data_IF_238515435513
#
_entry.id   IF_238515435513
#
_cell.length_a   1.000
_cell.length_b   1.000
_cell.length_c   1.000
_cell.angle_alpha   90.00
_cell.angle_beta   90.00
_cell.angle_gamma   90.00
#
_symmetry.space_group_name_H-M   'P 1'
#
loop_
_entity.id
_entity.type
_entity.pdbx_description
1 polymer ?
#
# COMPACT_ATOMS: atom_id res chain seq x y z
N UNK A 1 35.70 -30.71 -6.96
CA UNK A 1 34.68 -29.84 -7.32
C UNK A 1 33.45 -29.72 -6.59
N UNK A 2 33.73 -28.41 -5.74
CA UNK A 2 32.78 -27.85 -4.79
C UNK A 2 31.79 -27.21 -5.30
N UNK A 3 30.84 -27.37 -5.31
CA UNK A 3 29.59 -27.33 -5.39
C UNK A 3 29.16 -26.23 -4.33
N UNK A 4 28.56 -25.31 -4.16
CA UNK A 4 28.61 -24.29 -3.79
C UNK A 4 26.52 -23.70 -4.24
N UNK A 5 26.24 -23.73 -2.33
CA UNK A 5 24.72 -23.91 -2.81
C UNK A 5 24.91 -22.33 -2.10
N UNK A 6 24.87 -21.05 -2.54
CA UNK A 6 24.35 -19.81 -2.21
C UNK A 6 23.52 -18.98 -3.37
N UNK A 7 22.44 -19.48 -2.87
CA UNK A 7 21.20 -17.94 -4.03
C UNK A 7 20.14 -18.06 -3.40
N UNK A 8 19.60 -19.32 -2.71
CA UNK A 8 18.55 -19.60 -2.34
C UNK A 8 18.03 -18.89 -0.98
N UNK A 9 18.70 -19.00 0.23
CA UNK A 9 19.11 -18.02 1.01
C UNK A 9 18.54 -16.86 0.88
N UNK A 10 19.46 -15.91 0.06
CA UNK A 10 19.26 -14.92 -0.16
C UNK A 10 17.87 -14.00 -0.77
N UNK A 11 17.39 -14.40 -2.00
CA UNK A 11 15.83 -14.54 -2.41
C UNK A 11 14.91 -14.32 -1.43
N UNK A 12 14.32 -15.59 -0.64
CA UNK A 12 13.86 -15.50 0.68
C UNK A 12 13.60 -14.32 1.43
N UNK A 13 14.74 -14.09 2.12
CA UNK A 13 15.17 -12.63 2.67
C UNK A 13 15.03 -11.19 2.28
N UNK A 14 15.13 -11.11 0.62
CA UNK A 14 14.64 -10.20 0.34
C UNK A 14 12.95 -9.56 0.20
N UNK A 15 12.47 -10.74 0.24
CA UNK A 15 11.08 -11.20 0.23
C UNK A 15 10.45 -10.77 1.43
N UNK A 16 11.08 -11.46 2.52
CA UNK A 16 10.91 -11.20 3.62
C UNK A 16 10.72 -9.17 4.11
N UNK A 17 12.08 -8.91 3.91
CA UNK A 17 12.19 -7.39 4.46
C UNK A 17 11.05 -6.51 3.26
N UNK A 18 10.42 -6.87 1.91
CA UNK A 18 9.56 -6.30 1.50
C UNK A 18 8.87 -6.61 1.52
N UNK A 19 7.84 -7.59 2.39
CA UNK A 19 6.73 -8.32 2.90
C UNK A 19 6.36 -7.19 4.35
N UNK A 20 7.40 -6.83 5.03
CA UNK A 20 7.53 -6.20 6.42
C UNK A 20 7.04 -4.57 5.81
N UNK A 21 7.85 -4.26 4.87
CA UNK A 21 7.55 -2.79 4.33
C UNK A 21 6.21 -3.15 3.96
N UNK A 22 5.51 -3.28 3.17
CA UNK A 22 4.56 -3.26 2.23
C UNK A 22 3.38 -3.58 3.57
N UNK A 23 3.43 -4.60 4.92
CA UNK A 23 2.53 -4.89 5.55
C UNK A 23 2.36 -2.89 6.50
N UNK A 24 3.84 -2.63 6.97
CA UNK A 24 3.92 -1.44 7.32
C UNK A 24 2.98 -0.14 6.25
N UNK A 25 3.03 0.17 5.39
CA UNK A 25 2.69 0.93 4.51
C UNK A 25 1.57 0.59 4.38
N UNK A 26 0.94 -0.75 4.71
CA UNK A 26 -0.64 -1.19 4.37
C UNK A 26 -1.21 -0.43 5.51
N UNK A 27 -0.64 -0.88 7.19
CA UNK A 27 -1.57 0.12 7.93
C UNK A 27 -1.17 1.30 8.24
N UNK A 28 -0.38 2.17 7.74
CA UNK A 28 -0.65 3.61 7.80
C UNK A 28 -1.69 4.06 6.31
N UNK A 29 -1.79 3.44 5.78
CA UNK A 29 -3.17 3.60 4.61
C UNK A 29 -4.49 3.55 5.79
N UNK A 30 -4.59 2.13 6.27
CA UNK A 30 -5.80 1.66 6.74
C UNK A 30 -6.17 2.77 7.96
N UNK A 31 -4.73 3.47 8.57
CA UNK A 31 -5.41 4.39 9.98
C UNK A 31 -6.07 6.08 9.33
N UNK A 32 -4.71 6.31 8.11
CA UNK A 32 -5.47 7.57 6.94
C UNK A 32 -7.41 7.11 6.50
N UNK A 33 -7.55 6.21 6.32
CA UNK A 33 -8.57 5.56 5.95
C UNK A 33 -9.70 5.88 7.42
N UNK A 34 -9.60 5.34 8.38
CA UNK A 34 -10.19 5.32 9.02
C UNK A 34 -10.19 6.81 9.82
N UNK A 35 -8.98 7.27 9.78
CA UNK A 35 -9.68 8.80 9.98
C UNK A 35 -10.13 9.51 9.42
N UNK A 36 -10.23 9.24 7.73
CA UNK A 36 -10.77 10.03 7.12
C UNK A 36 -13.03 9.47 7.21
N UNK A 37 -13.11 8.70 7.66
CA UNK A 37 -14.44 8.09 7.99
C UNK A 37 -15.10 8.94 8.68
N UNK A 38 -14.75 9.78 9.64
CA UNK A 38 -14.71 10.50 11.29
C UNK A 38 -14.71 12.00 10.25
N UNK A 39 -14.67 12.60 9.02
CA UNK A 39 -14.77 13.65 8.58
C UNK A 39 -15.73 13.73 7.80
N UNK A 40 -16.71 15.13 7.88
CA UNK A 40 -18.18 15.29 7.78
C UNK A 40 -18.74 15.30 6.29
N UNK A 41 -18.20 14.67 5.50
CA UNK A 41 -18.48 15.20 3.91
C UNK A 41 -19.73 14.23 3.45
N UNK A 42 -20.46 14.87 2.73
CA UNK A 42 -21.42 14.13 1.66
C UNK A 42 -20.97 12.71 1.43
N UNK A 43 -21.69 11.71 1.24
CA UNK A 43 -21.16 10.14 0.91
C UNK A 43 -20.46 10.05 -0.61
N UNK A 44 -21.23 11.38 -1.41
CA UNK A 44 -20.53 11.01 -2.65
C UNK A 44 -19.19 11.54 -3.32
N UNK A 45 -18.90 12.42 -1.82
CA UNK A 45 -17.10 13.23 -2.51
C UNK A 45 -16.34 12.43 -1.08
N UNK A 46 -17.11 11.46 -0.17
CA UNK A 46 -15.90 11.02 0.46
C UNK A 46 -15.09 10.00 0.17
N UNK A 47 -15.26 9.42 -0.98
CA UNK A 47 -14.19 8.14 -1.64
C UNK A 47 -13.50 8.66 -2.38
N UNK A 48 -13.71 9.83 -3.50
CA UNK A 48 -12.64 10.45 -4.07
C UNK A 48 -11.44 11.00 -3.37
N UNK A 49 -12.15 11.88 -1.95
CA UNK A 49 -11.39 12.70 -0.96
C UNK A 49 -10.38 11.57 -0.31
N UNK A 50 -11.31 10.10 0.12
CA UNK A 50 -10.30 9.27 0.73
C UNK A 50 -8.92 8.91 -0.46
N UNK A 51 -9.77 8.30 -1.17
CA UNK A 51 -8.22 7.93 -2.03
C UNK A 51 -7.09 9.08 -2.53
N UNK A 52 -7.26 10.21 -2.55
CA UNK A 52 -6.31 11.36 -2.82
C UNK A 52 -5.66 11.38 -1.14
N UNK A 53 -6.42 11.15 -0.21
CA UNK A 53 -5.65 11.28 1.10
C UNK A 53 -4.73 9.76 1.26
N UNK A 54 -4.92 8.79 0.68
CA UNK A 54 -4.01 7.54 0.58
C UNK A 54 -3.00 7.55 -0.74
N UNK A 55 -3.73 8.34 -1.48
CA UNK A 55 -2.53 8.97 -2.54
C UNK A 55 -1.14 9.74 -2.28
N UNK A 56 -1.65 10.75 -1.43
CA UNK A 56 -0.86 11.60 -0.63
C UNK A 56 0.26 10.76 0.42
N UNK A 57 -0.58 9.76 1.11
CA UNK A 57 0.26 9.38 1.76
C UNK A 57 1.46 8.36 1.61
N UNK A 58 0.94 7.61 0.19
CA UNK A 58 2.20 6.73 -0.41
C UNK A 58 3.02 7.57 -0.87
N UNK A 59 3.13 8.97 -1.22
CA UNK A 59 3.90 9.91 -1.78
C UNK A 59 4.98 10.23 -0.83
N UNK A 60 4.28 10.09 0.46
CA UNK A 60 5.17 10.77 1.35
C UNK A 60 5.90 9.50 2.15
N UNK A 61 5.65 8.32 1.90
CA UNK A 61 6.27 6.96 2.47
C UNK A 61 7.44 6.36 2.44
N UNK A 62 8.51 6.73 2.89
CA UNK A 62 9.80 6.87 3.01
C UNK A 62 10.52 5.13 3.74
N UNK A 63 10.91 4.00 2.97
CA UNK A 63 11.17 2.84 3.42
C UNK A 63 11.97 2.61 3.41
N UNK A 64 13.23 2.67 4.56
CA UNK A 64 14.47 2.17 3.65
C UNK A 64 14.20 0.41 4.64
N UNK A 65 15.17 -0.45 3.88
CA UNK A 65 15.06 -2.12 4.15
C UNK A 65 16.29 -1.62 4.78
N UNK A 66 17.33 -2.54 5.74
CA UNK A 66 18.56 -2.97 5.67
C UNK A 66 18.47 -4.44 5.76
N UNK A 67 19.30 -4.68 4.69
CA UNK A 67 19.32 -6.45 4.26
C UNK A 67 20.20 -6.90 5.76
N UNK A 68 20.21 -7.86 5.47
CA UNK A 68 21.35 -8.68 6.76
C UNK A 68 22.40 -8.47 6.70
N UNK A 69 23.08 -7.87 5.56
CA UNK A 69 24.30 -7.75 4.79
C UNK A 69 24.71 -6.35 5.45
N UNK A 70 23.75 -5.48 6.01
CA UNK A 70 23.85 -3.69 6.68
C UNK A 70 23.69 -3.28 4.78
N UNK A 71 23.25 -3.64 4.46
CA UNK A 71 22.64 -2.89 2.93
C UNK A 71 21.42 -1.81 3.04
N UNK A 72 21.71 -0.79 2.89
CA UNK A 72 20.45 0.12 2.83
C UNK A 72 19.75 -0.33 1.12
N UNK A 73 18.69 -0.73 1.26
CA UNK A 73 17.58 -1.37 0.25
C UNK A 73 16.84 -0.05 0.15
N UNK A 74 16.87 0.49 -1.09
CA UNK A 74 16.01 1.36 -1.70
C UNK A 74 14.39 0.96 -1.30
N UNK A 75 13.89 -0.12 -0.98
CA UNK A 75 12.48 -0.37 -1.33
C UNK A 75 11.34 0.42 -1.73
N UNK A 76 11.98 1.89 -1.22
CA UNK A 76 10.41 2.84 -0.95
C UNK A 76 9.73 2.84 -2.34
N UNK A 77 10.81 2.40 -3.43
CA UNK A 77 9.79 2.77 -4.79
C UNK A 77 9.33 1.71 -5.44
N UNK A 78 9.37 0.49 -4.79
CA UNK A 78 8.69 -0.82 -5.00
C UNK A 78 7.56 -1.04 -4.23
N UNK A 79 7.92 -0.48 -3.16
CA UNK A 79 6.90 -0.71 -2.13
C UNK A 79 5.14 0.41 -2.36
N UNK A 80 5.80 1.75 -2.52
CA UNK A 80 4.98 2.83 -3.04
C UNK A 80 4.13 2.04 -4.68
N UNK A 81 4.80 1.51 -5.40
CA UNK A 81 4.24 0.97 -6.76
C UNK A 81 3.41 -0.12 -5.97
N UNK A 82 3.70 -0.95 -4.97
CA UNK A 82 2.75 -2.11 -4.81
C UNK A 82 1.44 -1.46 -3.88
N UNK A 83 1.71 -0.49 -3.23
CA UNK A 83 0.82 -0.02 -2.63
C UNK A 83 -0.48 0.82 -3.63
N UNK A 84 0.08 1.68 -4.48
CA UNK A 84 -0.64 2.20 -5.77
C UNK A 84 -1.43 1.09 -5.63
N UNK A 85 -0.96 -0.12 -6.28
CA UNK A 85 -1.54 -1.04 -7.30
C UNK A 85 -2.99 -1.78 -6.13
N UNK A 86 -2.61 -1.88 -4.92
CA UNK A 86 -3.60 -2.10 -4.06
C UNK A 86 -4.74 -1.18 -3.61
N UNK A 87 -4.31 0.28 -3.78
CA UNK A 87 -5.14 1.19 -3.56
C UNK A 87 -6.42 1.55 -4.68
N UNK A 88 -5.52 1.49 -6.28
CA UNK A 88 -6.28 1.27 -7.46
C UNK A 88 -7.66 -0.12 -7.32
N UNK A 89 -6.83 -1.42 -7.44
CA UNK A 89 -7.82 -2.30 -6.91
C UNK A 89 -9.14 -1.83 -5.68
N UNK A 90 -8.97 -1.62 -5.11
CA UNK A 90 -9.82 -1.15 -4.31
C UNK A 90 -10.84 -0.03 -4.44
N UNK A 91 -10.31 1.09 -4.60
CA UNK A 91 -11.27 2.18 -5.40
C UNK A 91 -11.85 1.68 -6.58
N UNK A 92 -12.06 0.78 -7.63
CA UNK A 92 -12.32 -0.31 -8.33
C UNK A 92 -13.14 -0.58 -7.62
N UNK A 93 -13.27 -1.77 -7.25
CA UNK A 93 -13.98 -2.89 -6.42
C UNK A 93 -15.40 -2.14 -5.76
N UNK A 94 -14.26 -0.63 -5.33
CA UNK A 94 -15.68 -0.10 -4.20
C UNK A 94 -16.64 0.66 -5.18
N UNK A 95 -16.11 1.45 -6.22
CA UNK A 95 -16.83 2.10 -7.10
C UNK A 95 -17.77 1.36 -8.11
N UNK A 96 -17.75 -0.01 -8.42
CA UNK A 96 -18.36 -1.14 -8.57
C UNK A 96 -19.38 -1.55 -7.77
N UNK A 97 -18.99 -1.48 -6.83
CA UNK A 97 -20.10 -1.68 -5.49
C UNK A 97 -20.91 -0.77 -4.83
N UNK A 98 -20.70 0.78 -5.34
CA UNK A 98 -21.85 1.67 -4.90
C UNK A 98 -23.13 1.72 -5.49
N UNK A 99 -24.30 1.52 -4.33
CA UNK A 99 -25.68 1.88 -4.74
C UNK A 99 -25.82 2.82 -6.08
N UNK A 100 -26.35 2.45 -7.17
CA UNK A 100 -26.83 3.92 -7.56
C UNK A 100 -27.60 4.59 -7.01
N UNK A 101 -27.94 5.63 -7.14
CA UNK A 101 -28.16 6.77 -6.95
C UNK A 101 -29.43 6.15 -6.46
N UNK A 102 -30.77 6.40 -5.46
CA UNK A 102 -32.28 6.04 -5.47
C UNK A 102 -32.57 7.09 -6.24
N UNK A 103 -32.56 6.46 -7.25
CA UNK A 103 -33.89 7.32 -8.13
C UNK A 103 -34.75 7.52 -7.70
N UNK A 104 -34.94 8.30 -6.35
CA UNK A 104 -36.59 8.99 -5.68
C UNK A 104 -37.22 9.50 -7.13
N UNK A 105 -38.44 8.57 -7.39
CA UNK A 105 -39.54 9.04 -8.41
C UNK A 105 -40.77 9.10 -7.51
#
# INVERSE_FOLDING_TARGET
>A
MAVSPRKSGQMSNQDAVIAKALNAGLRRLLVVAFAHQDDVGGRSERMPALRHALEREIKRLVIRGVSQDGEDVELTAAVRKGLQLYLDAAYREASEHLPAPDTIQ
#
